data_IF_131853902453
#
_entry.id   IF_131853902453
#
_cell.length_a   1.000
_cell.length_b   1.000
_cell.length_c   1.000
_cell.angle_alpha   90.00
_cell.angle_beta   90.00
_cell.angle_gamma   90.00
#
_symmetry.space_group_name_H-M   'P 1'
#
loop_
_entity.id
_entity.type
_entity.pdbx_description
1 polymer ?
#
# COMPACT_ATOMS: atom_id res chain seq x y z
N UNK A 1 -3.12 4.23 -7.89
CA UNK A 1 -3.70 3.32 -8.59
C UNK A 1 -4.61 3.19 -8.58
N UNK A 2 -5.14 2.53 -9.73
CA UNK A 2 -6.98 2.34 -10.07
C UNK A 2 -6.97 0.54 -9.88
N UNK A 3 -8.24 0.45 -9.28
CA UNK A 3 -8.36 -0.97 -8.49
C UNK A 3 -8.48 -2.15 -10.00
N UNK A 4 -8.70 -1.58 -11.08
CA UNK A 4 -8.40 -2.65 -12.74
C UNK A 4 -6.94 -3.15 -12.02
N UNK A 5 -6.20 -2.44 -12.14
CA UNK A 5 -4.59 -3.20 -12.66
C UNK A 5 -4.61 -4.09 -10.81
N UNK A 6 -4.72 -3.77 -10.20
CA UNK A 6 -4.92 -4.52 -8.98
C UNK A 6 -5.40 -6.07 -9.54
N UNK A 7 -6.34 -6.07 -9.65
CA UNK A 7 -7.68 -7.34 -10.18
C UNK A 7 -6.63 -8.04 -11.22
N UNK A 8 -6.22 -7.30 -11.67
CA UNK A 8 -4.90 -8.95 -13.12
C UNK A 8 -3.81 -9.02 -12.50
N UNK A 9 -3.79 -9.00 -11.69
CA UNK A 9 -1.91 -9.35 -10.42
C UNK A 9 -2.73 -10.95 -9.99
N UNK A 10 -1.74 -11.69 -9.87
CA UNK A 10 -1.64 -12.76 -9.08
C UNK A 10 -1.96 -12.55 -7.73
N UNK A 11 -2.95 -13.75 -7.13
CA UNK A 11 -2.14 -13.37 -5.12
C UNK A 11 -0.89 -13.65 -5.07
N UNK A 12 -0.06 -14.24 -5.28
CA UNK A 12 1.36 -13.69 -5.24
C UNK A 12 1.98 -12.64 -5.24
N UNK A 13 1.48 -12.00 -6.20
CA UNK A 13 1.84 -10.63 -6.67
C UNK A 13 0.91 -9.80 -5.76
N UNK A 14 0.02 -9.94 -5.22
CA UNK A 14 -0.17 -8.65 -4.45
C UNK A 14 -0.08 -9.40 -3.00
N UNK A 15 0.28 -10.24 -2.57
CA UNK A 15 1.30 -10.85 -1.51
C UNK A 15 2.65 -10.21 -1.71
N UNK A 16 3.37 -9.98 -2.32
CA UNK A 16 4.42 -9.24 -2.73
C UNK A 16 3.97 -7.53 -2.27
N UNK A 17 3.32 -7.37 -3.11
CA UNK A 17 2.83 -5.73 -3.45
C UNK A 17 2.73 -5.19 -2.02
N UNK A 18 1.68 -5.70 -1.31
CA UNK A 18 1.40 -6.12 -0.09
C UNK A 18 2.84 -5.65 1.18
N UNK A 19 3.44 -6.27 0.84
CA UNK A 19 5.00 -6.46 1.69
C UNK A 19 5.74 -5.12 1.52
N UNK A 20 5.77 -4.73 0.45
CA UNK A 20 6.60 -3.71 -0.13
C UNK A 20 5.56 -2.54 -0.17
N UNK A 21 4.79 -2.02 0.11
CA UNK A 21 3.17 -1.27 0.33
C UNK A 21 3.85 -0.92 2.23
N UNK A 22 3.63 -2.33 2.63
CA UNK A 22 4.26 -1.81 4.16
C UNK A 22 5.25 -1.50 4.64
N UNK A 23 6.26 -1.76 3.76
CA UNK A 23 7.71 -1.11 4.36
C UNK A 23 8.03 0.20 3.47
N UNK A 24 7.64 0.77 2.59
CA UNK A 24 6.86 2.17 2.08
C UNK A 24 6.07 2.37 3.43
N UNK A 25 5.37 2.44 3.49
CA UNK A 25 4.04 2.75 5.17
C UNK A 25 5.65 3.01 6.23
N UNK A 26 6.19 2.12 6.29
CA UNK A 26 7.16 2.19 7.69
C UNK A 26 8.32 2.81 7.27
N UNK A 27 9.12 3.24 6.16
CA UNK A 27 10.07 3.99 5.85
C UNK A 27 9.33 5.54 5.86
N UNK A 28 8.12 5.45 5.21
CA UNK A 28 7.28 7.42 5.65
C UNK A 28 6.78 7.22 6.76
N UNK A 29 6.55 6.42 7.88
CA UNK A 29 6.62 6.87 9.29
C UNK A 29 7.87 7.48 9.82
N UNK A 30 8.98 6.55 9.78
CA UNK A 30 10.00 7.17 10.26
C UNK A 30 10.71 8.44 9.23
N UNK A 31 10.00 8.97 7.96
CA UNK A 31 10.32 10.59 7.63
C UNK A 31 9.69 11.50 8.35
N UNK A 32 8.64 11.05 8.72
CA UNK A 32 7.37 11.51 9.26
C UNK A 32 8.25 12.15 11.07
N UNK A 33 8.03 11.03 11.35
CA UNK A 33 9.22 11.35 13.06
C UNK A 33 10.30 12.14 12.83
N UNK A 34 11.52 12.39 11.82
CA UNK A 34 11.88 13.39 11.42
C UNK A 34 12.08 14.64 11.03
N UNK A 35 10.61 14.72 10.87
CA UNK A 35 10.07 15.93 10.61
C UNK A 35 9.84 16.81 8.98
N UNK A 36 11.00 15.67 8.65
CA UNK A 36 11.47 16.01 6.87
C UNK A 36 10.16 15.72 6.00
N UNK A 37 9.23 15.19 6.12
CA UNK A 37 7.84 15.53 5.07
C UNK A 37 6.95 16.24 5.22
N UNK A 38 7.50 17.32 3.95
CA UNK A 38 6.22 18.20 3.74
C UNK A 38 4.87 17.62 3.35
N UNK A 39 5.14 16.29 3.04
CA UNK A 39 3.95 15.20 2.14
C UNK A 39 2.94 14.77 2.68
N UNK A 40 2.97 14.91 3.94
CA UNK A 40 1.91 13.76 4.73
C UNK A 40 1.10 13.35 4.02
N UNK A 41 0.26 13.35 3.15
CA UNK A 41 -1.21 13.02 2.47
C UNK A 41 -0.64 12.15 1.85
N UNK A 42 0.68 11.55 1.15
CA UNK A 42 1.31 10.45 0.34
C UNK A 42 0.83 8.98 1.55
N UNK A 43 0.83 9.18 2.37
CA UNK A 43 0.75 7.97 3.48
C UNK A 43 -0.55 7.41 3.73
N UNK A 44 -1.84 8.61 3.40
CA UNK A 44 -3.11 8.55 3.46
C UNK A 44 -3.28 7.43 2.12
N UNK A 45 -2.66 7.89 0.80
CA UNK A 45 -2.58 6.70 -0.15
C UNK A 45 -2.30 5.57 -0.28
N UNK A 46 -1.41 5.39 0.25
CA UNK A 46 -0.34 3.97 0.88
C UNK A 46 -1.06 3.11 1.70
N UNK A 47 -1.99 4.13 2.74
CA UNK A 47 -3.05 3.44 3.92
C UNK A 47 -4.03 2.73 2.86
N UNK A 48 -4.63 3.67 2.12
CA UNK A 48 -5.52 3.47 0.77
C UNK A 48 -5.38 2.19 -0.09
N UNK A 49 -4.13 2.13 -0.53
CA UNK A 49 -3.76 0.98 -1.37
C UNK A 49 -3.47 -0.37 -0.76
N UNK A 50 -3.06 -0.76 0.52
CA UNK A 50 -2.97 -1.46 1.45
C UNK A 50 -4.66 -2.30 1.49
N UNK A 51 -5.36 -1.14 2.07
CA UNK A 51 -6.69 -1.08 2.57
C UNK A 51 -7.15 -2.42 0.70
N UNK A 52 -6.94 -1.57 0.01
CA UNK A 52 -7.29 -2.19 -1.46
C UNK A 52 -7.29 -3.59 -2.23
N UNK A 53 -5.69 -3.92 -1.67
CA UNK A 53 -4.90 -5.03 -2.05
C UNK A 53 -5.68 -5.70 -0.97
N UNK A 54 -5.96 -5.98 0.48
CA UNK A 54 -6.58 -6.88 1.33
C UNK A 54 -7.61 -6.81 1.06
N UNK A 55 -8.73 -6.08 0.24
CA UNK A 55 -9.84 -6.38 -0.04
C UNK A 55 -9.61 -7.25 -1.34
N UNK A 56 -9.02 -7.04 -1.97
CA UNK A 56 -9.12 -8.16 -3.46
C UNK A 56 -8.60 -9.43 -2.86
N UNK A 57 -7.91 -9.44 -2.15
CA UNK A 57 -7.69 -10.95 -1.36
C UNK A 57 -8.50 -11.57 -0.82
N UNK A 58 -9.13 -10.87 0.22
CA UNK A 58 -10.76 -11.43 0.83
C UNK A 58 -11.57 -11.47 -0.17
N UNK A 59 -11.97 -11.38 -1.91
CA UNK A 59 -12.64 -11.45 -2.51
C UNK A 59 -12.56 -12.48 -3.77
N UNK A 60 -11.86 -13.29 -2.78
CA UNK A 60 -11.02 -14.30 -4.24
C UNK A 60 -10.72 -15.54 -3.43
N UNK A 61 -10.65 -15.49 -1.83
CA UNK A 61 -10.99 -16.52 -0.67
C UNK A 61 -12.55 -16.48 -1.00
#
# INVERSE_FOLDING_TARGET
>A
MKIKELKQKSEVELQKLLQESREKLRELRFKIALKQLKKVRNIRDVKKLIARILTLLNKKD
#
